data_IF_972135776582
#
_entry.id   IF_972135776582
#
_cell.length_a   1.000
_cell.length_b   1.000
_cell.length_c   1.000
_cell.angle_alpha   90.00
_cell.angle_beta   90.00
_cell.angle_gamma   90.00
#
_symmetry.space_group_name_H-M   'P 1'
#
loop_
_entity.id
_entity.type
_entity.pdbx_description
1 polymer ?
#
# COMPACT_ATOMS: atom_id res chain seq x y z
N UNK A 1 0.03 -4.89 -3.96
CA UNK A 1 -1.01 -3.11 -4.24
C UNK A 1 -2.22 -4.06 -3.69
N UNK A 2 -2.90 -4.76 -4.57
CA UNK A 2 -4.44 -5.09 -4.75
C UNK A 2 -5.05 -5.47 -3.63
N UNK A 3 -4.53 -5.91 -2.55
CA UNK A 3 -5.33 -6.55 -1.67
C UNK A 3 -5.33 -5.01 -0.16
N UNK A 4 -4.37 -4.66 -0.57
CA UNK A 4 -4.33 -3.19 0.25
C UNK A 4 -5.13 -2.28 0.06
N UNK A 5 -4.90 -2.31 -0.94
CA UNK A 5 -6.57 -1.44 -1.70
C UNK A 5 -7.57 -1.50 -1.40
N UNK A 6 -7.89 -3.23 -1.34
CA UNK A 6 -9.47 -3.51 -1.22
C UNK A 6 -9.57 -3.72 0.12
N UNK A 7 -8.35 -3.86 1.19
CA UNK A 7 -8.90 -3.62 2.99
C UNK A 7 -8.81 -1.85 3.19
N UNK A 8 -8.21 -0.78 2.52
CA UNK A 8 -7.79 0.21 2.75
C UNK A 8 -9.46 0.94 2.28
N UNK A 9 -10.47 0.14 1.43
CA UNK A 9 -12.34 0.65 1.24
C UNK A 9 -12.61 0.20 1.89
N UNK A 10 -11.98 -0.89 2.25
CA UNK A 10 -13.54 -1.63 3.38
C UNK A 10 -13.04 -1.17 5.04
N UNK A 11 -11.69 -0.56 5.22
CA UNK A 11 -11.31 0.31 6.83
C UNK A 11 -12.42 1.79 6.38
N UNK A 12 -12.19 1.85 5.41
CA UNK A 12 -12.69 3.52 5.11
C UNK A 12 -14.35 3.31 5.13
N UNK A 13 -14.66 2.57 4.56
CA UNK A 13 -16.40 2.39 4.71
C UNK A 13 -17.06 2.47 6.45
N UNK A 14 -15.82 2.38 7.47
CA UNK A 14 -16.12 2.10 9.06
C UNK A 14 -15.67 3.04 9.42
N UNK A 15 -15.02 4.04 8.72
CA UNK A 15 -14.74 5.22 9.85
C UNK A 15 -15.85 6.29 9.35
N UNK A 16 -15.31 7.41 10.52
CA UNK A 16 -16.82 8.49 10.78
C UNK A 16 -16.70 9.83 9.67
N UNK A 17 -15.64 9.86 9.31
CA UNK A 17 -14.84 11.24 8.81
C UNK A 17 -13.88 10.79 7.38
N UNK A 18 -13.64 11.46 6.66
CA UNK A 18 -12.81 11.30 5.02
C UNK A 18 -11.60 12.09 5.84
N UNK A 19 -11.28 13.00 7.02
CA UNK A 19 -10.41 12.76 7.95
C UNK A 19 -9.01 11.99 8.51
N UNK A 20 -10.08 10.33 8.93
CA UNK A 20 -9.80 9.39 9.04
C UNK A 20 -9.36 8.45 7.77
N UNK A 21 -9.74 8.67 6.64
CA UNK A 21 -9.86 7.48 5.61
C UNK A 21 -8.28 8.25 5.09
N UNK A 22 -7.96 9.65 4.89
CA UNK A 22 -6.93 10.02 4.28
C UNK A 22 -5.78 9.84 5.39
N UNK A 23 -5.73 9.89 6.60
CA UNK A 23 -4.64 9.64 7.52
C UNK A 23 -4.49 7.72 6.97
N UNK A 24 -5.56 6.96 7.07
CA UNK A 24 -5.37 5.72 6.46
C UNK A 24 -4.79 5.42 5.46
N UNK A 25 -5.13 6.12 4.64
CA UNK A 25 -4.27 5.97 2.64
C UNK A 25 -2.62 6.70 3.05
N UNK A 26 -2.32 7.57 3.72
CA UNK A 26 -0.98 8.32 4.14
C UNK A 26 -0.22 7.15 4.64
N UNK A 27 -0.68 6.34 5.77
CA UNK A 27 0.14 5.78 6.23
C UNK A 27 0.35 4.47 5.29
N UNK A 28 -0.45 3.64 4.42
CA UNK A 28 -0.33 2.57 3.64
C UNK A 28 0.66 2.83 2.60
N UNK A 29 0.44 4.44 1.84
CA UNK A 29 1.85 5.05 0.93
C UNK A 29 2.98 5.07 1.75
N UNK A 30 2.70 5.47 2.47
CA UNK A 30 4.44 5.28 3.31
C UNK A 30 5.06 4.07 3.40
N UNK A 31 4.18 3.26 4.23
CA UNK A 31 4.65 1.85 4.27
C UNK A 31 5.02 1.27 2.62
N UNK A 32 4.39 1.56 1.87
CA UNK A 32 4.84 1.09 -0.13
C UNK A 32 6.12 2.15 -0.03
N UNK A 33 6.44 3.16 0.58
CA UNK A 33 7.57 3.55 0.15
C UNK A 33 9.01 3.63 0.80
N UNK A 34 8.57 2.79 2.11
CA UNK A 34 9.55 2.48 2.75
C UNK A 34 9.79 0.90 3.36
N UNK A 35 9.13 0.34 2.94
CA UNK A 35 9.36 -0.65 3.75
C UNK A 35 8.84 -1.98 2.73
N UNK A 36 8.13 -1.72 1.14
CA UNK A 36 8.18 -2.43 0.04
C UNK A 36 8.75 -2.54 -1.22
N UNK A 37 9.27 -3.36 -1.68
CA UNK A 37 9.45 -3.05 -3.24
C UNK A 37 8.75 -2.68 -3.95
N UNK A 38 7.36 -3.01 -4.54
CA UNK A 38 6.74 -3.12 -5.63
C UNK A 38 6.29 -1.41 -5.72
N UNK A 39 6.36 -0.35 -5.22
CA UNK A 39 6.05 0.74 -5.38
C UNK A 39 7.10 1.25 -6.37
N UNK A 40 8.72 0.93 -6.17
CA UNK A 40 9.90 1.12 -6.54
C UNK A 40 10.09 0.76 -8.01
N UNK A 41 9.58 -0.41 -8.13
CA UNK A 41 9.49 -1.95 -9.18
C UNK A 41 8.59 -1.45 -9.91
N UNK A 42 6.91 -1.09 -9.82
CA UNK A 42 6.52 -0.50 -10.61
C UNK A 42 6.67 0.84 -11.25
N UNK A 43 6.80 2.03 -10.58
CA UNK A 43 7.68 3.19 -11.18
C UNK A 43 8.92 2.98 -12.26
N UNK A 44 9.89 1.88 -11.87
CA UNK A 44 10.81 1.37 -12.52
C UNK A 44 10.40 1.00 -14.15
N UNK A 45 9.64 -0.06 -14.18
CA UNK A 45 8.45 -0.90 -15.21
C UNK A 45 8.11 -0.10 -16.21
N UNK A 46 7.18 1.29 -15.37
CA UNK A 46 6.37 2.21 -16.49
C UNK A 46 7.00 3.14 -16.19
N UNK A 47 7.91 4.04 -15.84
CA UNK A 47 8.32 5.04 -15.73
C UNK A 47 10.09 5.55 -15.78
N UNK A 48 10.99 4.80 -15.83
CA UNK A 48 12.06 4.80 -15.39
C UNK A 48 12.59 4.07 -17.13
N UNK A 49 12.50 2.44 -16.72
CA UNK A 49 13.06 1.86 -18.09
C UNK A 49 11.99 1.57 -19.08
N UNK A 50 10.41 1.86 -18.64
CA UNK A 50 9.56 1.65 -19.85
C UNK A 50 9.47 0.44 -20.30
N UNK A 51 10.02 -0.77 -19.92
CA UNK A 51 9.37 -2.38 -19.99
C UNK A 51 8.21 -3.06 -20.16
N UNK A 52 7.27 -2.26 -19.58
CA UNK A 52 5.80 -2.30 -18.87
C UNK A 52 6.29 -3.65 -18.11
N UNK A 53 7.24 -4.11 -17.83
CA UNK A 53 7.47 -6.23 -17.07
C UNK A 53 8.10 -5.75 -15.71
N UNK A 54 6.61 -5.51 -15.15
CA UNK A 54 6.97 -5.61 -13.58
C UNK A 54 6.77 -6.71 -12.91
N UNK A 55 8.14 -7.16 -12.03
CA UNK A 55 8.24 -7.86 -10.80
C UNK A 55 8.52 -8.17 -10.11
N UNK A 56 6.99 -8.06 -9.35
CA UNK A 56 6.30 -7.94 -8.32
C UNK A 56 6.42 -9.75 -7.22
N UNK A 57 6.43 -8.70 -5.94
CA UNK A 57 6.99 -9.55 -4.68
C UNK A 57 5.64 -9.52 -3.83
N UNK A 58 4.89 -10.28 -3.15
CA UNK A 58 4.68 -11.52 -4.16
C UNK A 58 3.99 -11.69 -5.49
N UNK A 59 4.50 -12.58 -6.51
CA UNK A 59 4.02 -12.71 -7.83
C UNK A 59 2.81 -12.97 -8.26
N UNK A 60 2.53 -13.60 -7.31
CA UNK A 60 0.96 -13.93 -8.19
C UNK A 60 -0.27 -14.21 -6.06
N UNK A 61 -1.28 -13.89 -6.44
CA UNK A 61 -2.17 -14.02 -5.33
C UNK A 61 -2.29 -15.29 -3.97
N UNK A 62 -1.78 -16.68 -4.88
CA UNK A 62 -1.98 -17.83 -4.25
C UNK A 62 -0.58 -17.72 -3.19
N UNK A 63 0.25 -16.99 -3.38
CA UNK A 63 1.69 -16.95 -2.58
C UNK A 63 1.14 -15.93 -1.48
N UNK A 64 0.15 -14.87 -1.30
CA UNK A 64 -0.26 -14.10 -0.52
C UNK A 64 -0.75 -14.90 0.79
N UNK A 65 0.00 -13.98 1.79
CA UNK A 65 -0.47 -14.66 3.21
C UNK A 65 -1.84 -14.26 3.64
N UNK A 66 -2.68 -14.95 5.23
CA UNK A 66 -3.84 -14.47 5.17
C UNK A 66 -4.55 -13.50 5.42
N UNK A 67 -2.92 -12.89 6.24
CA UNK A 67 -3.64 -10.75 6.06
C UNK A 67 -2.47 -10.14 5.33
N UNK A 68 -2.55 -10.48 4.18
CA UNK A 68 -1.14 -9.60 3.75
C UNK A 68 -1.63 -8.14 3.69
N UNK A 69 -2.34 -7.77 3.92
CA UNK A 69 -2.12 -6.18 4.32
C UNK A 69 -2.31 -5.61 5.38
N UNK A 70 -2.08 -6.87 6.43
CA UNK A 70 -1.79 -6.20 7.91
C UNK A 70 -0.36 -5.38 8.10
N UNK A 71 0.42 -5.46 7.30
CA UNK A 71 1.80 -4.34 7.65
C UNK A 71 1.25 -2.87 6.87
N UNK A 72 0.50 -3.13 6.10
CA UNK A 72 0.26 -1.85 5.44
C UNK A 72 -0.60 -1.06 5.85
N UNK A 73 -2.13 -1.92 6.52
CA UNK A 73 -2.84 -1.19 7.65
C UNK A 73 -1.53 -1.07 8.95
N UNK A 74 -2.11 -0.86 9.95
CA UNK A 74 -1.02 -0.77 11.21
C UNK A 74 0.28 -0.19 11.01
N UNK A 75 0.82 0.16 9.96
CA UNK A 75 2.02 1.15 10.00
C UNK A 75 1.85 2.62 10.25
N UNK A 76 3.03 2.94 11.15
CA UNK A 76 3.09 4.03 11.77
C UNK A 76 4.09 5.13 11.16
N UNK A 77 3.21 5.93 10.61
CA UNK A 77 4.57 6.73 9.76
C UNK A 77 5.47 8.09 10.84
N UNK A 78 6.96 7.90 11.17
CA UNK A 78 7.31 8.74 12.09
C UNK A 78 6.47 10.24 11.99
N UNK A 79 6.42 10.57 10.65
CA UNK A 79 5.17 11.67 11.20
C UNK A 79 4.38 11.58 11.16
N UNK A 80 2.93 11.80 11.76
CA UNK A 80 1.30 11.83 11.13
C UNK A 80 1.19 12.88 10.38
N UNK A 81 0.41 12.46 9.24
CA UNK A 81 -0.53 13.02 8.89
C UNK A 81 -1.28 14.31 9.19
N UNK A 82 -1.55 14.81 10.18
CA UNK A 82 -2.16 15.22 10.92
C UNK A 82 -1.44 15.21 12.61
N UNK A 83 -0.89 16.67 12.57
CA UNK A 83 -0.49 17.58 13.65
C UNK A 83 -1.67 18.07 14.64
#
# INVERSE_FOLDING_TARGET
ALVVTLDAVREARAMDSVRDALAGEYRRVLWFVHNHPDLVEGIRAQLVDKDRDPHWDPQTLAELGPDASAEARDYVPPVPLWA
#
